data_IF_546952360086
#
_entry.id   IF_546952360086
#
_cell.length_a   1.000
_cell.length_b   1.000
_cell.length_c   1.000
_cell.angle_alpha   90.00
_cell.angle_beta   90.00
_cell.angle_gamma   90.00
#
_symmetry.space_group_name_H-M   'P 1'
#
loop_
_entity.id
_entity.type
_entity.pdbx_description
1 polymer ?
#
# COMPACT_ATOMS: atom_id res chain seq x y z
N UNK A 1 4.46 -9.41 15.85
CA UNK A 1 4.75 -7.86 15.76
C UNK A 1 5.34 -6.92 14.58
N UNK A 2 4.24 -6.57 14.09
CA UNK A 2 4.25 -5.86 12.84
C UNK A 2 5.56 -4.66 12.33
N UNK A 3 5.47 -3.87 13.23
CA UNK A 3 6.64 -2.72 12.82
C UNK A 3 8.11 -3.46 13.21
N UNK A 4 8.43 -3.62 13.74
CA UNK A 4 10.25 -4.31 12.94
C UNK A 4 10.31 -5.09 11.87
N UNK A 5 9.14 -5.53 11.51
CA UNK A 5 9.07 -6.09 10.04
C UNK A 5 9.16 -4.73 8.59
N UNK A 6 8.09 -4.06 9.15
CA UNK A 6 8.07 -2.93 8.13
C UNK A 6 9.43 -1.96 8.45
N UNK A 7 9.89 -1.51 9.63
CA UNK A 7 11.27 -1.05 9.42
C UNK A 7 12.50 -1.71 8.60
N UNK A 8 12.67 -3.29 8.53
CA UNK A 8 13.36 -3.87 8.08
C UNK A 8 13.63 -3.73 6.48
N UNK A 9 11.45 -4.26 6.29
CA UNK A 9 11.22 -3.75 4.88
C UNK A 9 11.78 -2.58 4.10
N UNK A 10 11.62 -1.47 4.89
CA UNK A 10 11.98 -0.14 4.54
C UNK A 10 13.21 0.17 4.15
N UNK A 11 14.26 -0.44 5.13
CA UNK A 11 15.69 -0.50 4.91
C UNK A 11 16.58 -0.86 4.01
N UNK A 12 15.71 -2.50 4.04
CA UNK A 12 15.94 -3.23 2.37
C UNK A 12 15.60 -2.68 1.21
N UNK A 13 14.69 -1.76 1.29
CA UNK A 13 14.36 -1.10 -0.08
C UNK A 13 14.77 0.39 -0.39
N UNK A 14 15.32 1.00 0.42
CA UNK A 14 15.72 2.55 0.54
C UNK A 14 16.23 2.79 -1.06
N UNK A 15 17.21 2.19 -2.22
CA UNK A 15 17.20 2.17 -2.80
C UNK A 15 15.80 2.06 -4.12
N UNK A 16 14.96 1.91 -3.28
CA UNK A 16 13.95 2.14 -4.53
C UNK A 16 12.97 3.28 -4.81
N UNK A 17 13.43 4.09 -3.27
CA UNK A 17 12.74 5.65 -3.08
C UNK A 17 13.52 6.22 -3.49
N UNK A 18 12.80 7.19 -5.06
CA UNK A 18 13.35 7.99 -5.55
C UNK A 18 12.52 9.31 -5.03
N UNK A 19 13.20 10.50 -5.32
CA UNK A 19 13.27 11.61 -4.73
C UNK A 19 12.37 12.58 -4.41
N UNK A 20 11.69 12.32 -5.96
CA UNK A 20 10.54 12.94 -6.32
C UNK A 20 9.27 12.17 -6.12
N UNK A 21 9.07 10.99 -5.19
CA UNK A 21 8.09 10.13 -5.27
C UNK A 21 7.37 9.69 -6.42
N UNK A 22 7.37 9.23 -7.54
CA UNK A 22 6.30 8.89 -9.00
C UNK A 22 6.73 8.16 -9.13
N UNK A 23 7.62 6.78 -8.51
CA UNK A 23 7.54 5.49 -9.27
C UNK A 23 6.67 4.44 -8.41
N UNK A 24 6.39 3.55 -8.67
CA UNK A 24 5.43 2.43 -7.70
C UNK A 24 6.60 1.21 -7.64
N UNK A 25 6.33 0.82 -6.77
CA UNK A 25 6.99 -0.74 -5.96
C UNK A 25 6.52 -0.88 -4.85
N UNK A 26 6.61 -2.30 -4.47
CA UNK A 26 6.42 -3.10 -3.61
C UNK A 26 6.80 -2.97 -2.20
N UNK A 27 6.21 -2.26 -1.40
CA UNK A 27 7.06 -2.04 0.22
C UNK A 27 7.04 -3.19 1.17
N UNK A 28 6.04 -3.99 1.27
CA UNK A 28 6.06 -5.50 2.25
C UNK A 28 5.41 -5.97 1.33
N UNK A 29 5.94 -7.32 1.45
CA UNK A 29 5.28 -8.55 1.03
C UNK A 29 5.18 -9.72 1.82
N UNK A 30 4.25 -9.52 2.82
CA UNK A 30 4.00 -10.26 3.63
C UNK A 30 3.98 -11.76 3.98
N UNK A 31 3.75 -12.28 2.80
CA UNK A 31 3.89 -13.77 2.28
C UNK A 31 5.70 -14.15 2.59
N UNK A 32 6.59 -13.26 2.04
CA UNK A 32 7.61 -13.59 2.23
C UNK A 32 8.72 -12.69 3.57
N UNK A 33 8.04 -11.83 4.36
CA UNK A 33 8.77 -10.57 4.70
C UNK A 33 7.94 -11.31 6.75
N UNK A 34 6.85 -12.31 6.82
CA UNK A 34 7.02 -12.60 8.33
C UNK A 34 5.23 -12.31 7.90
N UNK A 35 4.29 -11.87 7.71
CA UNK A 35 3.20 -11.78 7.79
C UNK A 35 2.54 -11.64 6.71
N UNK A 36 1.82 -12.85 6.34
CA UNK A 36 1.23 -13.78 5.41
C UNK A 36 0.18 -12.96 4.29
N UNK A 37 -0.88 -12.61 5.87
CA UNK A 37 -1.75 -12.13 5.61
C UNK A 37 -1.83 -10.19 4.66
N UNK A 38 -0.55 -9.73 4.87
CA UNK A 38 -0.51 -8.11 4.17
C UNK A 38 0.57 -8.13 3.32
N UNK A 39 -0.02 -7.27 2.34
CA UNK A 39 1.20 -6.64 1.14
C UNK A 39 0.49 -5.19 0.73
N UNK A 40 1.83 -4.54 1.03
CA UNK A 40 1.89 -3.00 1.05
C UNK A 40 2.52 -2.33 0.07
N UNK A 41 2.02 -2.02 -0.96
CA UNK A 41 2.31 -1.18 -1.89
C UNK A 41 2.17 0.36 -2.12
N UNK A 42 3.49 0.93 -2.82
CA UNK A 42 3.79 2.14 -3.55
C UNK A 42 3.14 2.65 -4.52
N UNK A 43 2.24 3.59 -4.48
CA UNK A 43 2.29 4.36 -6.38
C UNK A 43 2.23 6.03 -5.50
N UNK A 44 3.37 6.32 -6.53
CA UNK A 44 3.76 7.66 -6.10
C UNK A 44 3.74 8.22 -4.66
N UNK A 45 3.05 8.52 -4.21
CA UNK A 45 2.36 9.18 -2.76
C UNK A 45 0.60 8.74 -1.91
N UNK A 46 0.94 7.45 -2.56
CA UNK A 46 -0.26 7.00 -2.34
C UNK A 46 0.03 5.04 -1.94
N UNK A 47 -0.07 5.08 -0.87
CA UNK A 47 0.01 3.83 0.03
C UNK A 47 -1.14 2.96 0.04
N UNK A 48 -1.07 1.85 -0.54
CA UNK A 48 -2.68 0.42 -0.68
C UNK A 48 -1.88 -0.95 0.11
N UNK A 49 -2.72 -0.80 0.74
CA UNK A 49 -2.82 -2.15 2.25
C UNK A 49 -3.47 -2.96 1.28
N UNK A 50 -2.95 -4.04 1.09
CA UNK A 50 -3.36 -5.52 0.24
C UNK A 50 -4.08 -6.30 1.92
N UNK A 51 -5.45 -6.76 2.44
CA UNK A 51 -5.76 -7.02 3.29
C UNK A 51 -6.38 -8.56 2.50
N UNK A 52 -5.09 -9.76 2.34
CA UNK A 52 -5.79 -11.52 2.08
C UNK A 52 -6.29 -12.08 3.18
N UNK A 53 -6.69 -11.28 4.69
CA UNK A 53 -6.93 -12.94 5.36
C UNK A 53 -8.14 -13.08 5.05
N UNK A 54 -8.56 -14.34 5.20
CA UNK A 54 -9.65 -15.06 5.48
C UNK A 54 -10.92 -13.96 6.11
N UNK A 55 -10.46 -13.62 7.30
CA UNK A 55 -11.20 -13.32 7.88
C UNK A 55 -10.74 -11.54 8.02
N UNK A 56 -11.40 -10.75 6.94
CA UNK A 56 -11.04 -9.28 7.28
C UNK A 56 -10.54 -8.74 8.51
N UNK A 57 -11.91 -9.04 9.33
CA UNK A 57 -11.58 -8.09 10.28
C UNK A 57 -10.86 -8.39 11.69
N UNK A 58 -9.98 -10.01 11.12
CA UNK A 58 -9.01 -9.69 12.12
C UNK A 58 -7.56 -8.87 11.66
N UNK A 59 -7.47 -7.99 11.22
CA UNK A 59 -6.19 -7.51 10.70
C UNK A 59 -6.31 -6.15 11.09
N UNK A 60 -7.69 -5.68 11.47
CA UNK A 60 -8.31 -4.46 11.37
C UNK A 60 -7.61 -3.24 12.87
N UNK A 61 -6.95 -4.05 13.65
CA UNK A 61 -6.32 -2.60 14.57
C UNK A 61 -5.00 -2.66 14.09
N UNK A 62 -4.75 -3.97 13.23
CA UNK A 62 -3.04 -4.21 12.83
C UNK A 62 -2.85 -2.95 11.86
N UNK A 63 -3.88 -3.26 11.34
CA UNK A 63 -3.92 -1.81 10.01
C UNK A 63 -4.35 -0.32 10.15
N UNK A 64 -5.02 -0.23 11.59
CA UNK A 64 -4.81 0.97 11.96
C UNK A 64 -3.23 1.30 12.23
N UNK A 65 -2.72 0.43 13.02
CA UNK A 65 -1.38 0.73 13.49
C UNK A 65 -0.35 0.70 12.62
N UNK A 66 -0.17 0.02 11.49
CA UNK A 66 0.72 -0.02 10.53
C UNK A 66 0.37 1.37 9.39
N UNK A 67 -0.98 1.69 9.71
CA UNK A 67 -0.95 3.48 8.84
C UNK A 67 -0.55 4.48 9.57
N UNK A 68 -0.93 4.59 10.98
CA UNK A 68 -0.23 5.84 12.03
C UNK A 68 1.18 5.26 12.30
N UNK A 69 2.16 4.26 11.84
CA UNK A 69 3.62 3.98 11.71
C UNK A 69 3.95 4.38 10.32
N UNK A 70 3.56 4.38 9.36
CA UNK A 70 3.51 4.46 7.98
C UNK A 70 3.27 6.38 7.78
N UNK A 71 2.53 7.14 8.01
CA UNK A 71 2.36 8.27 8.17
C UNK A 71 3.58 8.70 8.68
N UNK A 72 4.02 8.27 9.74
CA UNK A 72 5.01 8.85 10.68
C UNK A 72 6.42 8.66 9.70
N UNK A 73 6.57 7.17 9.41
CA UNK A 73 8.02 6.97 8.86
C UNK A 73 8.20 7.51 7.66
N UNK A 74 6.83 7.36 6.71
CA UNK A 74 7.01 7.70 5.29
C UNK A 74 6.30 9.27 5.53
N UNK A 75 6.47 10.30 5.93
CA UNK A 75 5.88 11.57 5.95
C UNK A 75 5.47 11.89 4.76
N UNK A 76 5.90 11.77 3.35
CA UNK A 76 5.62 12.27 2.36
C UNK A 76 4.24 11.34 1.53
N UNK A 77 3.82 10.40 2.16
CA UNK A 77 2.54 9.73 1.98
C UNK A 77 1.45 10.83 1.73
N UNK A 78 0.75 11.03 0.79
CA UNK A 78 -0.53 11.89 0.72
C UNK A 78 -2.23 11.20 0.86
N UNK A 79 -1.75 10.04 0.83
CA UNK A 79 -2.87 8.83 1.05
C UNK A 79 -2.78 7.70 1.11
N UNK A 80 -3.89 6.63 1.84
CA UNK A 80 -3.71 5.67 1.70
C UNK A 80 -5.15 4.91 1.25
N UNK A 81 -4.74 3.62 0.79
CA UNK A 81 -6.19 3.04 0.57
C UNK A 81 -6.03 1.49 1.12
N UNK A 82 -7.25 0.88 1.44
CA UNK A 82 -7.45 -0.59 2.38
C UNK A 82 -7.85 -1.39 1.15
N UNK A 83 -7.30 -2.22 0.45
CA UNK A 83 -8.27 -2.84 0.03
C UNK A 83 -8.65 -4.29 0.38
N UNK A 84 -9.84 -5.03 0.55
CA UNK A 84 -9.79 -6.36 1.49
C UNK A 84 -10.13 -7.25 0.28
N UNK A 85 -9.70 -8.20 0.31
CA UNK A 85 -9.55 -9.08 -0.92
C UNK A 85 -11.12 -10.02 -0.71
N UNK A 86 -11.05 -10.43 0.38
CA UNK A 86 -12.23 -11.33 0.98
C UNK A 86 -13.64 -10.96 1.17
N UNK A 87 -13.47 -9.39 0.60
CA UNK A 87 -14.65 -8.87 1.39
C UNK A 87 -15.82 -9.20 0.04
N UNK A 88 -17.36 -8.80 1.29
CA UNK A 88 -18.22 -8.95 -0.01
C UNK A 88 -18.80 -7.78 -0.65
N UNK A 89 -18.22 -6.81 -0.05
CA UNK A 89 -19.14 -5.95 -0.68
C UNK A 89 -18.04 -5.26 -1.60
N UNK A 90 -18.50 -4.43 -2.52
CA UNK A 90 -17.36 -4.34 -3.60
C UNK A 90 -16.52 -3.08 -3.89
N UNK A 91 -17.07 -2.40 -2.74
CA UNK A 91 -15.90 -1.07 -2.18
C UNK A 91 -15.15 -1.25 -1.36
N UNK A 92 -14.92 -1.96 -0.45
CA UNK A 92 -13.92 -3.05 0.25
C UNK A 92 -12.52 -3.41 -0.72
N UNK A 93 -13.64 -3.82 -1.58
CA UNK A 93 -12.48 -5.03 -2.91
C UNK A 93 -11.46 -3.75 -3.99
N UNK A 94 -11.79 -2.49 -4.19
CA UNK A 94 -12.02 -1.75 -4.96
C UNK A 94 -11.03 -0.68 -3.99
N UNK A 95 -11.00 -0.46 -3.18
CA UNK A 95 -10.83 0.45 -1.74
C UNK A 95 -11.34 1.19 -1.15
N UNK A 96 -10.86 1.19 0.28
CA UNK A 96 -11.24 2.22 1.23
C UNK A 96 -10.33 3.28 1.69
N UNK A 97 -11.06 4.38 1.59
CA UNK A 97 -9.63 5.20 1.91
C UNK A 97 -9.69 5.37 3.57
N UNK A 98 -8.17 5.39 4.00
CA UNK A 98 -7.40 5.16 5.42
C UNK A 98 -7.41 6.48 5.68
N UNK A 99 -6.67 7.13 5.42
CA UNK A 99 -6.33 8.64 5.26
C UNK A 99 -6.42 9.32 3.60
N UNK A 100 -5.58 10.71 4.16
CA UNK A 100 -6.17 11.83 2.56
C UNK A 100 -7.03 11.42 1.70
N UNK A 101 -7.31 12.37 0.88
CA UNK A 101 -8.24 12.19 -0.03
C UNK A 101 -7.88 12.36 -1.20
N UNK A 102 -6.37 12.06 -1.76
CA UNK A 102 -5.99 12.32 -3.50
C UNK A 102 -5.15 11.60 -3.17
N UNK A 103 -5.68 10.29 -4.73
CA UNK A 103 -4.74 9.00 -4.61
C UNK A 103 -4.18 9.31 -5.70
N UNK A 104 -3.34 8.89 -5.93
CA UNK A 104 -2.54 9.03 -7.60
C UNK A 104 -2.89 8.51 -8.29
N UNK A 105 -3.17 8.92 -9.61
CA UNK A 105 -3.62 8.18 -11.18
C UNK A 105 -2.72 8.44 -12.05
N UNK A 106 -1.19 8.40 -11.51
CA UNK A 106 -0.17 7.63 -12.69
C UNK A 106 1.37 7.98 -11.80
N UNK A 107 2.00 7.44 -12.36
CA UNK A 107 3.36 6.82 -11.99
C UNK A 107 4.35 6.90 -12.78
N UNK A 108 5.81 7.30 -12.70
CA UNK A 108 6.81 7.53 -13.67
C UNK A 108 7.77 6.69 -13.40
N UNK A 109 7.93 5.17 -14.47
CA UNK A 109 9.27 4.55 -14.50
C UNK A 109 10.29 4.65 -15.76
N UNK A 110 11.06 4.95 -15.44
CA UNK A 110 12.30 4.74 -16.36
C UNK A 110 11.83 6.17 -17.38
N UNK A 111 11.45 7.22 -16.63
CA UNK A 111 11.42 8.49 -17.71
C UNK A 111 9.96 8.38 -18.25
N UNK A 112 8.87 7.24 -17.91
CA UNK A 112 7.78 7.06 -18.84
C UNK A 112 6.51 7.20 -17.66
N UNK A 113 5.49 8.27 -18.17
CA UNK A 113 4.35 8.07 -17.24
C UNK A 113 3.63 7.29 -17.71
N UNK A 114 2.73 6.44 -16.52
CA UNK A 114 2.08 5.44 -17.16
C UNK A 114 0.32 5.75 -15.84
N UNK A 115 -0.68 5.87 -17.11
CA UNK A 115 -1.42 6.07 -16.28
C UNK A 115 -2.12 4.68 -15.14
N UNK A 116 -2.28 5.11 -13.56
CA UNK A 116 -2.89 3.86 -13.06
C UNK A 116 -4.38 4.34 -12.22
N UNK A 117 -5.10 2.91 -11.91
CA UNK A 117 -6.45 3.10 -11.48
C UNK A 117 -6.42 2.08 -10.40
N UNK A 118 -6.00 3.32 -9.14
CA UNK A 118 -5.69 2.45 -7.45
C UNK A 118 -7.12 1.59 -7.48
N UNK A 119 -8.30 2.05 -7.85
CA UNK A 119 -9.40 1.44 -7.24
C UNK A 119 -10.13 0.48 -8.03
N UNK A 120 -9.61 -0.17 -9.43
CA UNK A 120 -9.81 -1.50 -9.43
C UNK A 120 -10.18 -2.53 -8.71
N UNK A 121 -11.31 -3.47 -8.96
CA UNK A 121 -11.55 -4.57 -8.07
C UNK A 121 -9.91 -5.41 -7.77
N UNK A 122 -9.04 -5.74 -8.76
CA UNK A 122 -7.53 -6.46 -8.35
C UNK A 122 -6.61 -5.51 -7.96
N UNK A 123 -5.26 -6.12 -8.16
CA UNK A 123 -4.44 -5.31 -7.81
C UNK A 123 -4.69 -4.40 -8.99
N UNK A 124 -3.71 -3.03 -8.87
CA UNK A 124 -3.80 -1.83 -9.49
C UNK A 124 -3.32 -2.60 -10.86
N UNK A 125 -3.82 -1.69 -12.16
CA UNK A 125 -3.27 -1.86 -13.26
C UNK A 125 -2.23 -0.31 -14.09
N UNK A 126 -1.52 -0.91 -14.84
CA UNK A 126 -0.73 -0.19 -15.16
C UNK A 126 -1.11 0.21 -16.68
N UNK A 127 -1.34 1.10 -17.50
CA UNK A 127 -1.44 0.98 -18.69
C UNK A 127 -0.60 1.28 -19.92
#
# INVERSE_FOLDING_TARGET
MIIPLLEKAIAYRLALFDSSHESAFRLFNGFTEGYPDLVLDIYGRTLVIHNYADDPAKNEELIKEITVYLQTALAWLRAGLLKIRNATMQEEKRGVLLFGTEIDRKIKEYGVWYAIDLTLNRDASLY
#
